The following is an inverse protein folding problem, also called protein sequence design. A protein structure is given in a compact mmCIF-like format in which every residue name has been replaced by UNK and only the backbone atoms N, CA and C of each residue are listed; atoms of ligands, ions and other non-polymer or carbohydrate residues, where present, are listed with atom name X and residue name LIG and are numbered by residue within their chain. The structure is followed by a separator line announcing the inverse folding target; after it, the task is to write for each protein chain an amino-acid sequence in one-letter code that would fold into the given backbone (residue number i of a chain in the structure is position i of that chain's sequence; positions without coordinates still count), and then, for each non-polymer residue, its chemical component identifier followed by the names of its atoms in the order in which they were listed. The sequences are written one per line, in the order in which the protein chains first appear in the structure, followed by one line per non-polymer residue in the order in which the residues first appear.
data_IF_627238877559
#
_entry.id   IF_627238877559
#
_cell.length_a   1.000
_cell.length_b   1.000
_cell.length_c   1.000
_cell.angle_alpha   90.00
_cell.angle_beta   90.00
_cell.angle_gamma   90.00
#
_symmetry.space_group_name_H-M   'P 1'
#
loop_
_entity.id
_entity.type
_entity.pdbx_description
1 polymer ?
#
# COMPACT_ATOMS: atom_id res chain seq x y z
N UNK A 1 6.30 14.95 9.69
CA UNK A 1 8.03 14.71 10.38
C UNK A 1 7.55 14.83 11.94
N UNK A 2 7.86 13.82 12.69
CA UNK A 2 7.97 13.52 13.90
C UNK A 2 9.27 13.60 14.31
N UNK A 3 9.14 15.03 15.54
CA UNK A 3 10.58 15.22 15.74
C UNK A 3 11.08 13.86 15.74
N UNK A 4 12.92 14.22 15.51
CA UNK A 4 14.20 13.37 15.56
C UNK A 4 14.51 13.90 16.93
N UNK A 5 14.49 12.77 17.59
CA UNK A 5 15.35 13.21 18.92
C UNK A 5 16.98 13.27 19.25
N UNK A 6 17.60 14.15 19.29
CA UNK A 6 18.83 14.34 19.01
C UNK A 6 19.84 14.06 19.74
N UNK A 7 19.33 12.54 20.10
CA UNK A 7 20.40 11.44 20.82
C UNK A 7 19.41 9.76 20.56
N UNK A 8 19.07 9.95 18.91
CA UNK A 8 18.21 8.65 18.68
C UNK A 8 19.72 7.27 18.17
N UNK A 9 19.85 6.89 19.28
CA UNK A 9 21.17 5.60 18.87
C UNK A 9 20.71 4.40 18.13
N UNK A 10 19.91 4.42 17.93
CA UNK A 10 19.02 3.66 16.94
C UNK A 10 19.15 4.08 15.60
N UNK A 11 20.56 4.17 15.16
CA UNK A 11 20.44 4.64 13.54
C UNK A 11 19.94 3.00 12.77
N UNK A 12 18.78 3.17 11.96
CA UNK A 12 18.14 2.31 11.07
C UNK A 12 19.25 1.78 10.24
N UNK A 13 19.46 0.61 10.55
CA UNK A 13 20.46 -0.30 9.21
C UNK A 13 20.35 -0.28 7.64
N UNK A 14 19.31 0.14 8.00
CA UNK A 14 18.94 0.20 6.11
C UNK A 14 18.72 2.27 6.06
N UNK A 15 19.39 2.43 5.16
CA UNK A 15 19.50 3.83 4.74
C UNK A 15 17.87 4.18 3.79
N UNK A 16 17.73 5.43 3.83
CA UNK A 16 15.85 5.62 2.62
C UNK A 16 16.22 4.48 1.52
N UNK A 17 17.43 5.18 0.83
CA UNK A 17 17.48 4.60 -0.38
C UNK A 17 17.25 2.85 -0.82
N UNK A 18 17.58 2.12 0.68
CA UNK A 18 17.88 0.38 0.59
C UNK A 18 16.28 0.14 0.85
N UNK A 19 15.62 1.20 1.59
CA UNK A 19 14.64 0.94 2.21
C UNK A 19 13.47 1.06 0.91
N UNK A 20 13.35 2.18 -0.08
CA UNK A 20 12.89 2.40 -1.22
C UNK A 20 12.82 1.25 -1.91
N UNK A 21 14.11 1.07 -2.60
CA UNK A 21 14.65 -0.12 -3.24
C UNK A 21 14.16 -1.53 -3.02
N UNK A 22 14.13 -2.03 -1.69
CA UNK A 22 13.58 -3.15 -0.94
C UNK A 22 11.86 -3.07 -1.52
N UNK A 23 11.15 -2.07 -0.76
CA UNK A 23 9.73 -2.12 -0.77
C UNK A 23 9.56 -1.96 -2.48
N UNK A 24 10.18 -1.40 -3.54
CA UNK A 24 10.46 -1.74 -5.20
C UNK A 24 10.26 -3.05 -5.55
N UNK A 25 11.38 -3.76 -5.09
CA UNK A 25 11.64 -5.34 -5.33
C UNK A 25 10.64 -5.96 -4.48
N UNK A 26 10.52 -6.08 -3.11
CA UNK A 26 9.35 -7.02 -2.44
C UNK A 26 7.79 -6.68 -2.76
N UNK A 27 7.78 -5.39 -3.66
CA UNK A 27 5.99 -5.01 -4.04
C UNK A 27 5.22 -5.24 -2.58
N UNK A 28 5.78 -5.41 -1.41
CA UNK A 28 5.12 -4.59 0.00
C UNK A 28 5.04 -3.64 0.40
N UNK A 29 4.47 -3.37 0.91
CA UNK A 29 4.20 -1.67 1.37
C UNK A 29 3.82 -0.54 0.60
N UNK A 30 3.74 0.60 1.18
CA UNK A 30 3.44 1.59 0.35
C UNK A 30 3.57 2.34 -0.81
N UNK A 31 3.47 1.83 -2.05
CA UNK A 31 3.77 1.93 -3.62
C UNK A 31 2.88 3.71 -3.67
N UNK A 32 4.43 4.17 -4.33
CA UNK A 32 3.61 5.75 -4.89
C UNK A 32 3.48 5.70 -6.13
N UNK A 33 2.99 4.85 -6.85
CA UNK A 33 2.52 4.67 -8.29
C UNK A 33 1.24 4.90 -8.17
N UNK A 34 1.07 5.33 -9.94
CA UNK A 34 -0.31 5.61 -10.45
C UNK A 34 -0.92 4.31 -10.97
N UNK A 35 -2.05 4.34 -10.01
CA UNK A 35 -2.59 2.76 -10.60
C UNK A 35 -3.52 3.00 -11.73
N UNK A 36 -3.49 2.42 -12.62
CA UNK A 36 -5.50 2.50 -13.84
C UNK A 36 -5.98 2.25 -13.01
N UNK A 37 -7.16 2.46 -13.96
CA UNK A 37 -8.64 2.28 -13.62
C UNK A 37 -9.15 0.70 -13.45
N UNK A 38 -8.60 0.13 -14.47
CA UNK A 38 -8.86 -1.54 -14.05
C UNK A 38 -7.94 -2.38 -13.19
N UNK A 39 -7.84 -1.48 -12.22
CA UNK A 39 -6.81 -2.27 -11.03
C UNK A 39 -7.60 -1.57 -9.31
N UNK A 40 -8.72 -0.75 -9.58
CA UNK A 40 -9.81 -0.05 -9.04
C UNK A 40 -11.13 -0.71 -9.43
N UNK A 41 -11.57 -1.98 -8.12
CA UNK A 41 -13.00 -2.79 -8.45
C UNK A 41 -13.96 -1.54 -8.87
N UNK A 42 -14.97 -1.92 -9.50
CA UNK A 42 -16.23 -0.85 -9.85
C UNK A 42 -17.12 -1.03 -8.74
N UNK A 43 -18.00 0.58 -8.51
CA UNK A 43 -18.49 0.60 -7.46
C UNK A 43 -19.86 -0.73 -7.14
N UNK A 44 -20.21 -1.03 -7.72
CA UNK A 44 -21.46 -2.94 -8.11
C UNK A 44 -20.87 -3.88 -7.79
N UNK A 45 -19.33 -3.66 -7.39
CA UNK A 45 -18.97 -5.42 -7.58
C UNK A 45 -18.48 -5.70 -6.18
N UNK A 46 -18.96 -7.37 -6.18
CA UNK A 46 -18.37 -8.07 -5.03
C UNK A 46 -17.30 -8.28 -4.61
N UNK A 47 -16.94 -7.90 -3.19
CA UNK A 47 -15.86 -7.39 -2.87
C UNK A 47 -15.25 -9.21 -2.57
N UNK A 48 -15.77 -10.56 -2.83
CA UNK A 48 -15.42 -12.01 -2.85
C UNK A 48 -15.10 -12.10 -4.80
N UNK A 49 -16.39 -11.58 -5.51
CA UNK A 49 -16.36 -12.38 -7.04
C UNK A 49 -16.14 -11.65 -8.04
N UNK A 50 -15.73 -10.20 -7.99
CA UNK A 50 -15.25 -9.50 -8.26
C UNK A 50 -16.11 -9.22 -9.64
N UNK A 51 -17.42 -9.57 -9.67
CA UNK A 51 -18.50 -9.77 -10.46
C UNK A 51 -19.09 -8.58 -10.30
N UNK A 52 -20.34 -8.00 -11.17
CA UNK A 52 -21.30 -7.02 -10.85
C UNK A 52 -22.21 -7.97 -9.68
N UNK A 53 -22.91 -7.38 -8.29
CA UNK A 53 -23.45 -7.36 -7.70
C UNK A 53 -24.90 -7.69 -7.56
N UNK A 54 -25.64 -8.86 -7.90
CA UNK A 54 -26.60 -9.23 -7.86
C UNK A 54 -27.71 -9.11 -7.09
N UNK A 55 -27.55 -9.60 -5.72
CA UNK A 55 -27.98 -9.15 -4.62
C UNK A 55 -27.00 -9.16 -3.20
N UNK A 56 -26.65 -7.46 -3.02
CA UNK A 56 -26.05 -7.06 -2.81
C UNK A 56 -26.14 -7.15 -0.94
N UNK A 57 -25.84 -8.01 0.14
CA UNK A 57 -25.74 -7.31 1.30
C UNK A 57 -24.55 -6.31 2.24
N UNK A 58 -25.33 -6.11 3.31
CA UNK A 58 -23.98 -5.36 3.75
C UNK A 58 -24.30 -5.65 5.47
N UNK A 59 -22.76 -5.65 5.83
CA UNK A 59 -22.49 -6.28 7.30
C UNK A 59 -22.29 -5.05 8.39
#
# INVERSE_FOLDING_TARGET
MTRHGKNCTAGAVYSYHERKKDTAASGYGTQRVRVGRDAIKDFDCCCLSLQPCRDPVVT
#
